data_IF_336829018285
#
_entry.id   IF_336829018285
#
_cell.length_a   1.000
_cell.length_b   1.000
_cell.length_c   1.000
_cell.angle_alpha   90.00
_cell.angle_beta   90.00
_cell.angle_gamma   90.00
#
_symmetry.space_group_name_H-M   'P 1'
#
loop_
_entity.id
_entity.type
_entity.pdbx_description
1 polymer ?
#
# COMPACT_ATOMS: atom_id res chain seq x y z
N UNK A 1 26.30 8.01 -5.03
CA UNK A 1 28.07 8.17 -3.93
C UNK A 1 28.41 6.66 -4.01
N UNK A 2 28.88 5.84 -4.62
CA UNK A 2 29.61 4.72 -4.89
C UNK A 2 31.23 4.77 -4.01
N UNK A 3 31.57 5.78 -4.32
CA UNK A 3 32.80 5.93 -3.46
C UNK A 3 33.38 6.23 -2.41
N UNK A 4 32.12 6.77 -1.56
CA UNK A 4 31.86 6.98 0.03
C UNK A 4 31.79 5.78 0.94
N UNK A 5 32.13 4.35 0.29
CA UNK A 5 31.96 3.35 0.87
C UNK A 5 30.88 3.20 2.04
N UNK A 6 30.59 2.97 3.62
CA UNK A 6 29.95 3.38 4.65
C UNK A 6 29.61 3.92 4.89
N UNK A 7 30.36 5.45 4.19
CA UNK A 7 29.18 6.83 4.60
C UNK A 7 28.12 6.79 3.69
N UNK A 8 28.39 6.13 2.19
CA UNK A 8 27.27 6.53 0.85
C UNK A 8 26.30 6.98 1.52
N UNK A 9 25.54 6.58 2.29
CA UNK A 9 23.91 6.21 3.26
C UNK A 9 24.14 7.28 3.84
N UNK A 10 24.44 7.89 4.53
CA UNK A 10 24.62 8.69 5.30
C UNK A 10 24.83 10.31 4.56
N UNK A 11 25.71 10.31 3.94
CA UNK A 11 26.12 11.52 2.96
C UNK A 11 25.30 11.48 1.56
N UNK A 12 24.38 10.60 0.85
CA UNK A 12 22.98 10.32 0.14
C UNK A 12 22.07 11.59 1.09
N UNK A 13 21.83 10.94 2.42
CA UNK A 13 20.66 12.35 2.74
C UNK A 13 21.44 13.26 3.02
N UNK A 14 22.33 13.38 3.57
CA UNK A 14 22.84 14.56 4.09
C UNK A 14 23.37 15.67 2.74
N UNK A 15 23.66 15.29 1.23
CA UNK A 15 23.35 15.88 0.14
C UNK A 15 22.26 16.17 -0.48
N UNK A 16 20.99 15.45 -0.08
CA UNK A 16 19.78 15.89 -0.39
C UNK A 16 19.26 16.99 0.49
N UNK A 17 19.51 17.13 1.69
CA UNK A 17 19.39 18.64 2.69
C UNK A 17 20.25 19.27 2.58
N UNK A 18 21.14 19.20 1.53
CA UNK A 18 22.22 20.41 1.45
C UNK A 18 21.22 21.10 -0.38
N UNK A 19 20.72 20.25 -1.30
CA UNK A 19 20.11 20.86 -2.17
C UNK A 19 18.68 21.53 -2.19
N UNK A 20 17.62 20.83 -0.77
CA UNK A 20 16.80 21.63 -0.71
C UNK A 20 16.78 21.01 0.42
N UNK A 21 15.86 21.62 1.62
CA UNK A 21 15.11 21.71 2.70
C UNK A 21 14.16 22.75 3.11
N UNK A 22 13.04 22.50 3.77
CA UNK A 22 12.20 21.08 3.62
C UNK A 22 12.18 20.30 2.63
N UNK A 23 12.04 18.98 2.63
CA UNK A 23 11.92 18.08 1.43
C UNK A 23 10.11 17.92 1.46
N UNK A 24 9.14 19.13 1.22
CA UNK A 24 8.03 18.76 1.44
C UNK A 24 7.51 18.21 0.23
N UNK A 25 6.59 17.31 0.33
CA UNK A 25 5.54 17.12 -1.10
C UNK A 25 4.05 16.93 -0.41
N UNK A 26 3.34 17.56 -1.13
CA UNK A 26 2.03 17.77 -0.75
C UNK A 26 1.21 16.37 -1.90
N UNK A 27 0.13 15.99 -1.38
CA UNK A 27 -0.44 15.04 -2.04
C UNK A 27 -1.92 14.57 -0.86
N UNK A 28 -2.96 14.93 -1.95
CA UNK A 28 -4.09 13.68 -1.84
C UNK A 28 -4.48 12.26 -1.41
N UNK A 29 -4.55 11.72 -0.47
CA UNK A 29 -5.44 10.20 -0.38
C UNK A 29 -6.80 10.11 -0.01
N UNK A 30 -6.84 9.73 -0.89
CA UNK A 30 -8.40 8.68 -0.67
C UNK A 30 -8.44 7.39 -0.51
N UNK A 31 -9.09 7.07 0.67
CA UNK A 31 -8.87 5.86 1.41
C UNK A 31 -9.93 5.16 1.72
N UNK A 32 -10.04 3.81 2.00
CA UNK A 32 -11.16 3.14 2.71
C UNK A 32 -10.42 2.62 3.79
N UNK A 33 -11.54 2.44 5.19
CA UNK A 33 -11.25 2.19 6.04
C UNK A 33 -10.55 0.29 6.09
N UNK A 34 -9.99 -0.66 7.22
CA UNK A 34 -10.11 -1.58 7.40
C UNK A 34 -10.98 -2.86 6.74
N UNK A 35 -11.05 -3.67 6.21
CA UNK A 35 -12.06 -4.93 5.43
C UNK A 35 -11.86 -5.75 6.37
N UNK A 36 -13.22 -6.47 6.67
CA UNK A 36 -13.27 -7.69 7.41
C UNK A 36 -12.68 -8.70 6.36
N UNK A 37 -11.45 -9.70 6.55
CA UNK A 37 -11.25 -10.94 6.33
C UNK A 37 -11.84 -11.51 5.46
N UNK A 38 -11.76 -11.99 4.45
CA UNK A 38 -13.26 -13.37 4.13
C UNK A 38 -12.68 -14.51 4.48
N UNK A 39 -13.82 -14.86 5.29
CA UNK A 39 -13.80 -16.56 5.89
C UNK A 39 -12.55 -17.34 4.53
N UNK A 40 -11.50 -18.19 6.00
CA UNK A 40 -10.40 -19.03 4.92
C UNK A 40 -11.49 -20.25 4.35
N UNK A 41 -11.64 -20.30 3.09
CA UNK A 41 -12.10 -21.62 2.42
C UNK A 41 -11.35 -22.48 2.57
N UNK A 42 -12.21 -23.70 3.20
CA UNK A 42 -11.69 -24.60 3.70
C UNK A 42 -10.50 -24.88 3.11
N UNK A 43 -9.45 -25.48 3.98
CA UNK A 43 -8.20 -26.25 2.96
C UNK A 43 -8.36 -27.26 1.81
N UNK A 44 -9.42 -27.66 1.89
CA UNK A 44 -9.42 -29.02 0.91
C UNK A 44 -10.42 -27.90 -0.20
N UNK A 45 -10.30 -27.09 -0.83
CA UNK A 45 -11.32 -26.49 -1.39
C UNK A 45 -10.12 -25.62 -2.29
N UNK A 46 -9.05 -26.05 -2.42
CA UNK A 46 -8.60 -26.05 -4.01
C UNK A 46 -9.43 -26.49 -4.97
N UNK A 47 -9.58 -25.65 -5.63
CA UNK A 47 -10.78 -25.78 -6.88
C UNK A 47 -9.92 -26.09 -8.07
N UNK A 48 -9.34 -27.54 -7.67
CA UNK A 48 -8.53 -28.08 -9.29
C UNK A 48 -9.23 -27.67 -10.67
N UNK A 49 -8.17 -28.08 -11.26
CA UNK A 49 -8.49 -27.18 -12.60
C UNK A 49 -9.52 -28.02 -12.89
N UNK A 50 -10.96 -27.61 -13.43
CA UNK A 50 -12.02 -28.14 -13.33
C UNK A 50 -11.74 -29.48 -14.54
N UNK A 51 -12.54 -30.69 -14.39
CA UNK A 51 -11.72 -31.15 -15.75
C UNK A 51 -12.54 -31.31 -16.92
N UNK A 52 -12.05 -31.74 -18.13
CA UNK A 52 -11.97 -31.77 -19.62
C UNK A 52 -13.50 -31.31 -19.42
N UNK A 53 -14.40 -32.29 -19.44
CA UNK A 53 -15.72 -32.40 -19.72
C UNK A 53 -16.57 -30.87 -19.14
N UNK A 54 -16.39 -30.91 -18.27
CA UNK A 54 -16.98 -29.68 -17.33
C UNK A 54 -16.41 -28.51 -17.93
N UNK A 55 -15.37 -28.18 -18.37
CA UNK A 55 -14.88 -26.96 -18.96
C UNK A 55 -15.63 -26.99 -20.79
N UNK A 56 -15.61 -28.11 -21.46
CA UNK A 56 -16.20 -27.83 -22.29
C UNK A 56 -17.93 -27.76 -21.88
N UNK A 57 -18.52 -28.53 -21.35
CA UNK A 57 -19.90 -28.10 -21.47
C UNK A 57 -19.52 -26.49 -20.37
N UNK A 58 -19.11 -25.97 -19.90
CA UNK A 58 -19.15 -24.57 -19.27
C UNK A 58 -19.53 -23.64 -21.07
N UNK A 59 -17.92 -24.23 -21.45
CA UNK A 59 -17.85 -23.46 -22.88
C UNK A 59 -19.19 -23.45 -24.16
N UNK A 60 -19.39 -24.60 -24.11
CA UNK A 60 -21.11 -25.01 -24.74
C UNK A 60 -22.14 -24.43 -23.92
N UNK A 61 -22.53 -24.03 -23.11
CA UNK A 61 -23.31 -23.18 -22.12
C UNK A 61 -23.22 -21.95 -22.68
N UNK A 62 -21.97 -21.28 -22.62
CA UNK A 62 -21.48 -19.91 -22.81
C UNK A 62 -21.96 -19.14 -24.45
N UNK A 63 -21.53 -20.19 -25.11
CA UNK A 63 -21.93 -20.34 -27.15
C UNK A 63 -23.39 -20.12 -26.87
N UNK A 64 -24.52 -21.15 -26.24
CA UNK A 64 -25.74 -21.36 -26.70
C UNK A 64 -26.25 -20.05 -25.68
N UNK A 65 -25.86 -19.87 -24.42
CA UNK A 65 -26.40 -18.55 -23.34
C UNK A 65 -25.32 -17.63 -23.23
N UNK A 66 -25.23 -16.57 -24.17
CA UNK A 66 -24.08 -15.78 -23.82
C UNK A 66 -23.85 -15.27 -22.95
N UNK A 67 -23.53 -14.92 -21.56
CA UNK A 67 -23.86 -14.27 -20.04
C UNK A 67 -24.70 -13.07 -20.65
N UNK A 68 -25.62 -12.64 -20.30
CA UNK A 68 -26.30 -11.44 -20.47
C UNK A 68 -25.52 -10.84 -19.51
N UNK A 69 -24.99 -9.26 -20.20
CA UNK A 69 -24.38 -7.97 -20.19
C UNK A 69 -24.73 -8.02 -18.85
N UNK A 70 -24.55 -8.03 -17.55
CA UNK A 70 -25.10 -7.07 -16.44
C UNK A 70 -25.38 -6.21 -16.30
N UNK A 71 -25.89 -5.55 -16.42
CA UNK A 71 -26.16 -4.29 -16.24
C UNK A 71 -25.67 -3.84 -14.98
N UNK A 72 -24.49 -3.05 -15.12
CA UNK A 72 -23.66 -2.50 -13.86
C UNK A 72 -24.72 -2.45 -12.35
N UNK A 73 -25.02 -3.52 -11.89
CA UNK A 73 -25.79 -3.12 -10.32
C UNK A 73 -24.94 -1.87 -9.94
N UNK A 74 -26.10 -0.65 -9.51
CA UNK A 74 -25.65 0.02 -8.95
C UNK A 74 -25.01 0.06 -7.55
N UNK A 75 -23.93 -0.49 -7.68
CA UNK A 75 -23.06 -0.53 -5.92
C UNK A 75 -23.11 0.96 -5.96
N UNK A 76 -23.54 0.75 -4.25
CA UNK A 76 -23.79 1.96 -2.68
C UNK A 76 -22.27 2.39 -3.12
N UNK A 77 -22.07 4.24 -2.94
CA UNK A 77 -21.19 4.50 -3.10
C UNK A 77 -19.95 4.30 -1.91
N UNK A 78 -18.63 3.50 -2.35
CA UNK A 78 -18.19 3.31 -1.30
C UNK A 78 -17.42 4.82 -0.74
N UNK A 79 -17.63 4.32 0.93
CA UNK A 79 -17.76 5.50 1.67
C UNK A 79 -15.76 5.99 1.66
N UNK A 80 -15.85 6.60 0.84
CA UNK A 80 -14.06 7.17 0.88
C UNK A 80 -14.07 8.21 1.84
N UNK A 81 -12.95 8.43 2.25
CA UNK A 81 -12.25 9.23 3.29
C UNK A 81 -11.62 9.77 2.84
N UNK A 82 -11.12 11.35 2.67
CA UNK A 82 -10.33 11.97 2.09
C UNK A 82 -9.01 12.81 3.10
N UNK A 83 -7.60 12.64 2.87
CA UNK A 83 -6.83 13.55 3.36
C UNK A 83 -5.97 13.96 2.63
N UNK A 84 -6.04 15.02 3.29
CA UNK A 84 -4.63 16.60 2.53
C UNK A 84 -3.31 15.83 3.68
N UNK A 85 -2.17 16.08 2.82
CA UNK A 85 -1.21 15.28 3.53
C UNK A 85 0.24 15.86 2.92
N UNK A 86 0.56 16.76 3.53
CA UNK A 86 2.25 17.24 3.58
C UNK A 86 3.13 16.33 4.41
N UNK A 87 4.01 15.91 3.79
CA UNK A 87 5.11 14.54 3.93
C UNK A 87 6.45 14.63 3.42
N UNK A 88 7.01 14.29 3.95
CA UNK A 88 8.57 14.58 3.77
C UNK A 88 8.72 13.26 3.22
N UNK A 89 8.02 11.94 3.43
CA UNK A 89 8.18 10.54 2.84
C UNK A 89 6.61 10.11 3.16
N UNK A 90 5.98 9.38 2.08
CA UNK A 90 4.58 8.07 2.02
C UNK A 90 5.20 7.05 1.91
N UNK A 91 4.86 6.35 2.83
CA UNK A 91 5.44 4.69 2.91
C UNK A 91 4.06 4.05 3.05
N UNK A 92 3.92 2.85 2.21
CA UNK A 92 2.69 2.01 1.93
C UNK A 92 3.26 0.75 2.28
N UNK A 93 2.52 -0.08 2.85
CA UNK A 93 3.04 -1.41 3.30
C UNK A 93 2.28 -2.70 3.19
N UNK A 94 2.24 -3.72 3.16
CA UNK A 94 1.47 -5.22 2.99
C UNK A 94 2.15 -5.78 4.64
N UNK A 95 1.24 -6.15 5.52
CA UNK A 95 1.61 -6.91 6.45
C UNK A 95 2.46 -8.38 6.53
N UNK A 96 2.43 -8.74 5.72
CA UNK A 96 3.19 -9.58 4.71
C UNK A 96 4.29 -10.29 5.38
N UNK A 97 5.35 -9.23 5.73
CA UNK A 97 6.31 -10.04 6.86
C UNK A 97 6.00 -10.82 7.83
N UNK A 98 5.13 -10.39 8.32
CA UNK A 98 4.57 -11.05 9.72
C UNK A 98 2.92 -11.58 9.63
N UNK A 99 2.81 -12.56 8.78
CA UNK A 99 1.23 -12.73 8.82
C UNK A 99 0.28 -13.16 9.68
N UNK A 100 -0.65 -12.43 10.14
CA UNK A 100 -0.84 -13.02 11.34
C UNK A 100 -2.23 -13.52 11.01
N UNK A 101 -2.37 -14.92 10.92
CA UNK A 101 -3.82 -15.97 10.54
C UNK A 101 -5.03 -15.50 10.99
N UNK A 102 -4.68 -15.00 12.32
CA UNK A 102 -6.12 -14.59 13.59
C UNK A 102 -6.03 -13.47 13.55
N UNK A 103 -5.79 -12.66 12.63
CA UNK A 103 -6.22 -11.08 12.39
C UNK A 103 -8.29 -11.12 11.59
N UNK A 104 -8.46 -10.57 12.04
CA UNK A 104 -10.21 -10.46 11.89
C UNK A 104 -10.29 -9.47 10.61
N UNK A 105 -9.30 -8.36 9.96
CA UNK A 105 -9.18 -7.57 9.60
C UNK A 105 -7.91 -7.37 8.45
N UNK A 106 -8.40 -7.63 6.68
CA UNK A 106 -7.53 -7.18 6.35
C UNK A 106 -7.42 -5.53 6.02
N UNK A 107 -5.95 -5.14 5.83
CA UNK A 107 -5.39 -3.94 6.12
C UNK A 107 -4.09 -3.79 5.45
N UNK A 108 -3.61 -2.84 4.68
CA UNK A 108 -2.15 -2.32 5.04
C UNK A 108 -1.89 -0.93 5.56
N UNK A 109 -0.73 -0.86 5.99
CA UNK A 109 -0.12 0.01 6.48
C UNK A 109 0.27 1.40 5.95
N UNK A 110 -0.19 2.54 6.21
CA UNK A 110 0.08 3.62 5.48
C UNK A 110 0.90 4.72 6.87
N UNK A 111 1.67 5.12 5.94
CA UNK A 111 2.90 5.63 7.07
C UNK A 111 3.48 6.93 6.63
N UNK A 112 3.22 8.43 7.39
CA UNK A 112 3.06 9.54 6.79
C UNK A 112 3.80 10.39 7.40
N UNK A 113 5.08 10.51 6.94
CA UNK A 113 6.37 11.04 8.06
C UNK A 113 5.94 12.51 8.03
N UNK A 114 6.11 12.98 8.85
CA UNK A 114 5.73 14.50 9.49
C UNK A 114 6.40 15.62 8.91
N UNK A 115 6.37 16.53 7.89
CA UNK A 115 6.95 17.91 7.28
C UNK A 115 7.95 18.44 8.33
N UNK A 116 8.01 18.62 9.33
CA UNK A 116 8.41 19.12 10.93
C UNK A 116 9.74 18.13 11.50
N UNK A 117 10.09 17.32 10.67
CA UNK A 117 11.19 16.80 10.84
C UNK A 117 12.90 17.23 11.18
N UNK A 118 13.23 17.17 11.77
CA UNK A 118 14.95 17.76 11.69
C UNK A 118 15.77 17.40 10.94
N UNK A 119 16.23 18.30 10.25
CA UNK A 119 17.44 17.80 9.43
C UNK A 119 18.94 16.79 10.20
N UNK A 120 19.06 16.22 11.19
CA UNK A 120 19.98 15.28 11.84
C UNK A 120 18.67 14.09 11.77
N UNK A 121 17.68 14.04 12.31
CA UNK A 121 16.47 13.35 12.87
C UNK A 121 15.88 12.38 10.88
N UNK A 122 15.89 13.76 9.97
CA UNK A 122 16.23 12.84 8.66
C UNK A 122 16.89 12.17 7.76
N UNK A 123 18.14 12.69 8.21
CA UNK A 123 19.31 11.28 8.17
C UNK A 123 19.42 10.56 8.82
N UNK A 124 19.30 10.28 10.16
CA UNK A 124 19.62 9.27 10.82
C UNK A 124 18.01 7.71 10.43
N UNK A 125 17.02 8.64 10.42
CA UNK A 125 15.76 7.77 9.87
C UNK A 125 15.96 7.42 8.49
N UNK A 126 17.00 8.07 7.30
CA UNK A 126 17.44 7.37 6.35
C UNK A 126 17.94 6.38 6.21
N UNK A 127 19.12 6.66 7.16
CA UNK A 127 19.81 5.42 7.25
C UNK A 127 19.23 3.99 8.19
N UNK A 128 18.25 4.40 9.04
CA UNK A 128 17.80 3.32 9.75
C UNK A 128 16.77 2.48 8.82
N UNK A 129 16.24 3.07 7.68
CA UNK A 129 14.88 3.03 6.71
C UNK A 129 15.91 2.27 5.42
N UNK A 130 16.89 2.58 5.46
CA UNK A 130 17.81 1.81 4.32
C UNK A 130 17.91 0.13 4.92
N UNK A 131 18.06 -0.09 6.49
CA UNK A 131 17.91 -1.31 6.73
C UNK A 131 16.89 -2.15 6.82
N UNK A 132 15.92 -1.07 7.43
CA UNK A 132 14.65 -1.69 7.62
C UNK A 132 13.63 -0.81 6.79
N UNK A 133 13.23 -1.11 5.67
CA UNK A 133 12.32 -0.37 4.78
C UNK A 133 10.58 0.06 5.49
N UNK A 134 10.19 -1.00 6.09
CA UNK A 134 9.17 -0.98 6.66
C UNK A 134 8.99 -0.47 8.55
N UNK A 135 10.15 0.33 8.30
CA UNK A 135 10.31 1.01 9.65
C UNK A 135 9.42 2.60 10.01
N UNK A 136 8.43 2.94 10.33
CA UNK A 136 7.55 3.96 10.59
C UNK A 136 7.76 4.66 11.94
N UNK A 137 8.34 5.48 11.98
CA UNK A 137 8.97 6.52 13.44
C UNK A 137 7.75 6.33 14.70
N UNK A 138 7.91 6.42 15.42
CA UNK A 138 6.84 6.16 16.59
C UNK A 138 6.42 7.54 16.90
N UNK A 139 6.62 8.85 16.24
CA UNK A 139 5.74 9.96 16.05
C UNK A 139 4.94 10.63 15.36
N UNK A 140 4.84 9.01 13.86
CA UNK A 140 3.92 9.19 12.81
C UNK A 140 2.88 8.44 12.94
N UNK A 141 1.96 9.87 11.76
CA UNK A 141 0.60 8.89 11.53
C UNK A 141 0.36 7.52 10.85
N UNK A 142 0.23 6.70 11.40
CA UNK A 142 -0.26 5.72 10.60
C UNK A 142 -1.69 5.21 10.75
N UNK A 143 -2.36 5.17 9.35
CA UNK A 143 -3.29 4.36 9.06
C UNK A 143 -3.25 3.14 8.27
N UNK A 144 -4.48 2.51 9.42
CA UNK A 144 -4.38 1.45 8.33
C UNK A 144 -5.68 1.36 7.37
N UNK A 145 -5.45 0.77 6.18
CA UNK A 145 -6.44 1.04 5.15
C UNK A 145 -6.64 -0.17 4.37
N UNK A 146 -8.01 -0.61 3.65
CA UNK A 146 -7.90 -1.51 2.76
C UNK A 146 -7.71 -1.21 1.44
N UNK A 147 -8.28 0.48 1.09
CA UNK A 147 -7.42 0.71 -0.48
C UNK A 147 -7.22 1.94 -0.15
N UNK A 148 -6.73 2.36 -1.18
CA UNK A 148 -6.13 4.35 -1.04
C UNK A 148 -6.03 4.32 -2.68
N UNK A 149 -6.36 5.57 -2.67
CA UNK A 149 -5.85 6.16 -3.88
C UNK A 149 -5.25 7.81 -3.68
N UNK A 150 -3.55 7.14 -4.32
CA UNK A 150 -3.14 8.50 -3.99
C UNK A 150 -2.79 9.87 -5.30
N UNK A 151 -3.48 10.73 -5.07
CA UNK A 151 -3.21 11.67 -6.15
C UNK A 151 -2.05 12.61 -5.37
N UNK A 152 -1.02 12.71 -7.13
CA UNK A 152 -0.09 13.49 -7.01
C UNK A 152 -0.19 14.91 -7.68
N UNK A 153 0.05 15.97 -6.87
CA UNK A 153 -0.08 17.30 -7.89
C UNK A 153 0.66 17.26 -9.34
N UNK A 154 0.48 17.20 -10.63
CA UNK A 154 1.18 17.65 -11.60
C UNK A 154 2.14 18.50 -11.52
N UNK A 155 3.71 18.21 -11.80
CA UNK A 155 4.79 19.08 -11.56
C UNK A 155 4.87 19.55 -13.00
#
# INVERSE_FOLDING_TARGET
YWYLGPLKTRAAHLFSTLKEWPQRHEASILFLGPTERPPEEEPNVLSGRPPLHVRLYRRLVQYWSPPVVEVPVEVAPEPWEEAQLSAVELSISTQNLQPDLMRPLDSMSVCIEPDTISKSDFISLGVEKTQNPQLCPKDVQVLQVSRCNVQLPEV
#
